data_IF_741156344253
#
_entry.id   IF_741156344253
#
_cell.length_a   1.000
_cell.length_b   1.000
_cell.length_c   1.000
_cell.angle_alpha   90.00
_cell.angle_beta   90.00
_cell.angle_gamma   90.00
#
_symmetry.space_group_name_H-M   'P 1'
#
loop_
_entity.id
_entity.type
_entity.pdbx_description
1 polymer ?
#
# COMPACT_ATOMS: atom_id res chain seq x y z
N UNK A 1 -11.07 -26.15 -31.82
CA UNK A 1 -9.46 -25.57 -31.93
C UNK A 1 -8.67 -26.62 -30.41
N UNK A 2 -7.77 -27.45 -30.83
CA UNK A 2 -7.22 -28.32 -29.96
C UNK A 2 -6.04 -27.56 -28.90
N UNK A 3 -6.10 -28.38 -27.90
CA UNK A 3 -5.86 -27.62 -26.53
C UNK A 3 -4.02 -27.40 -26.97
N UNK A 4 -3.63 -27.78 -27.72
CA UNK A 4 -1.71 -27.80 -28.21
C UNK A 4 -2.25 -26.26 -28.90
N UNK A 5 -3.03 -25.89 -28.95
CA UNK A 5 -2.72 -24.36 -29.91
C UNK A 5 -2.98 -23.15 -28.84
N UNK A 6 -4.17 -23.81 -27.81
CA UNK A 6 -4.09 -22.69 -26.53
C UNK A 6 -2.84 -22.64 -26.19
N UNK A 7 -2.05 -23.44 -25.91
CA UNK A 7 -0.84 -24.10 -25.28
C UNK A 7 0.64 -23.15 -26.04
N UNK A 8 0.43 -23.50 -26.73
CA UNK A 8 0.79 -22.60 -28.11
C UNK A 8 0.85 -21.09 -27.86
N UNK A 9 -0.59 -20.79 -28.45
CA UNK A 9 -0.69 -19.37 -27.72
C UNK A 9 -0.24 -18.77 -26.53
N UNK A 10 -0.46 -19.56 -25.37
CA UNK A 10 0.22 -18.78 -23.78
C UNK A 10 1.56 -19.00 -23.89
N UNK A 11 2.50 -19.99 -24.11
CA UNK A 11 3.64 -20.04 -24.56
C UNK A 11 4.55 -19.18 -25.25
N UNK A 12 3.50 -18.40 -26.37
CA UNK A 12 4.24 -17.57 -26.73
C UNK A 12 3.87 -16.08 -26.67
N UNK A 13 2.90 -16.00 -26.08
CA UNK A 13 2.86 -14.37 -25.60
C UNK A 13 3.57 -14.07 -24.40
N UNK A 14 4.07 -15.63 -23.42
CA UNK A 14 4.97 -15.59 -22.27
C UNK A 14 6.09 -15.07 -22.98
N UNK A 15 6.53 -16.02 -24.34
CA UNK A 15 8.21 -15.87 -24.85
C UNK A 15 8.42 -14.03 -25.37
N UNK A 16 7.06 -13.75 -25.83
CA UNK A 16 7.24 -12.14 -26.65
C UNK A 16 7.35 -10.95 -25.31
N UNK A 17 6.71 -11.32 -24.35
CA UNK A 17 7.09 -10.42 -22.90
C UNK A 17 8.08 -10.64 -22.38
N UNK A 18 8.77 -12.18 -22.21
CA UNK A 18 10.09 -12.19 -22.01
C UNK A 18 11.15 -11.43 -22.98
N UNK A 19 10.81 -11.61 -24.50
CA UNK A 19 12.32 -11.21 -24.81
C UNK A 19 12.16 -9.12 -25.13
N UNK A 20 10.86 -8.45 -25.03
CA UNK A 20 10.86 -7.43 -24.36
C UNK A 20 11.33 -6.75 -23.48
N UNK A 21 10.94 -7.69 -21.96
CA UNK A 21 11.80 -7.87 -20.74
C UNK A 21 13.29 -7.81 -21.26
N UNK A 22 13.65 -8.94 -21.49
CA UNK A 22 15.58 -8.77 -22.01
C UNK A 22 16.05 -7.91 -22.40
N UNK A 23 15.36 -7.23 -23.45
CA UNK A 23 15.58 -5.76 -23.98
C UNK A 23 16.12 -4.83 -23.23
N UNK A 24 14.82 -4.26 -22.26
CA UNK A 24 14.83 -3.42 -20.92
C UNK A 24 15.87 -3.78 -20.16
N UNK A 25 16.84 -5.39 -19.88
CA UNK A 25 17.27 -5.66 -18.71
C UNK A 25 19.19 -5.36 -18.83
N UNK A 26 19.33 -5.11 -20.06
CA UNK A 26 20.74 -4.76 -20.37
C UNK A 26 20.87 -3.50 -20.03
N UNK A 27 20.46 -2.68 -19.14
CA UNK A 27 20.75 -1.48 -18.15
C UNK A 27 21.62 -1.69 -17.09
N UNK A 28 21.47 -2.62 -16.28
CA UNK A 28 21.14 -2.56 -14.71
C UNK A 28 22.15 -3.98 -14.28
N UNK A 29 23.97 -3.45 -14.38
CA UNK A 29 24.60 -3.98 -13.14
C UNK A 29 24.96 -3.08 -11.95
N UNK A 30 24.53 -3.89 -10.92
CA UNK A 30 24.84 -3.21 -9.30
C UNK A 30 25.50 -3.88 -8.40
N UNK A 31 26.62 -3.43 -7.86
CA UNK A 31 26.98 -4.63 -6.86
C UNK A 31 26.73 -4.54 -5.75
N UNK A 32 26.86 -5.34 -5.30
CA UNK A 32 25.99 -6.20 -3.59
C UNK A 32 27.07 -6.14 -2.45
N UNK A 33 26.05 -5.38 -1.54
CA UNK A 33 27.20 -5.15 -0.45
C UNK A 33 26.10 -4.53 0.31
N UNK A 34 25.60 -5.38 1.28
CA UNK A 34 24.78 -4.75 2.87
C UNK A 34 24.57 -5.85 3.96
N UNK A 35 25.06 -5.68 4.89
CA UNK A 35 25.59 -6.33 6.54
C UNK A 35 24.38 -6.06 6.94
N UNK A 36 23.59 -7.46 7.71
CA UNK A 36 22.67 -7.91 8.34
C UNK A 36 23.32 -7.26 10.02
N UNK A 37 22.84 -6.13 10.72
CA UNK A 37 22.73 -6.02 11.90
C UNK A 37 21.73 -5.43 12.34
N UNK A 38 21.45 -5.60 13.84
CA UNK A 38 20.06 -5.45 14.33
C UNK A 38 19.46 -4.38 14.18
N UNK A 39 18.12 -3.96 14.13
CA UNK A 39 17.17 -2.71 14.24
C UNK A 39 17.32 -1.38 14.42
N UNK A 40 19.07 -1.34 14.82
CA UNK A 40 18.77 0.35 14.92
C UNK A 40 20.08 1.07 14.09
N UNK A 41 19.11 1.43 13.07
CA UNK A 41 20.03 2.41 12.23
C UNK A 41 21.20 2.74 12.53
N UNK A 42 22.33 2.67 11.81
CA UNK A 42 23.78 3.74 11.88
C UNK A 42 23.31 4.69 11.86
N UNK A 43 23.58 5.55 12.31
CA UNK A 43 23.10 6.89 12.74
C UNK A 43 24.61 8.11 11.63
N UNK A 44 24.12 8.04 10.31
CA UNK A 44 24.81 8.82 9.61
C UNK A 44 24.91 10.13 9.87
N UNK A 45 26.49 10.77 9.75
CA UNK A 45 26.53 12.14 9.95
C UNK A 45 25.65 13.22 9.32
N UNK A 46 25.40 14.44 10.53
CA UNK A 46 24.70 15.49 10.22
C UNK A 46 24.96 16.28 8.78
N UNK A 47 23.85 16.34 7.88
CA UNK A 47 24.39 16.70 6.49
C UNK A 47 23.78 18.46 6.98
N UNK A 48 24.31 19.19 6.17
CA UNK A 48 24.86 21.07 5.66
C UNK A 48 23.51 21.71 5.56
N UNK A 49 23.16 21.87 6.55
CA UNK A 49 21.36 22.61 6.50
C UNK A 49 20.73 23.13 5.40
N UNK A 50 21.52 23.40 4.68
CA UNK A 50 20.72 23.92 3.08
C UNK A 50 20.18 23.20 2.30
N UNK A 51 20.76 22.60 2.16
CA UNK A 51 19.73 20.89 0.81
C UNK A 51 18.65 20.65 1.81
N UNK A 52 18.64 20.90 3.34
CA UNK A 52 17.27 20.18 3.62
C UNK A 52 15.88 20.78 3.84
N UNK A 53 16.56 22.45 3.70
CA UNK A 53 15.25 23.75 3.87
C UNK A 53 14.73 23.40 2.12
N UNK A 54 16.03 23.15 1.33
CA UNK A 54 15.02 23.06 -0.42
C UNK A 54 14.38 21.39 -0.17
N UNK A 55 14.66 20.58 -0.27
CA UNK A 55 14.16 19.69 -0.57
C UNK A 55 12.56 19.42 -0.08
N UNK A 56 12.72 19.46 1.52
CA UNK A 56 11.52 20.26 2.23
C UNK A 56 10.18 20.56 1.42
N UNK A 57 10.70 22.17 1.19
CA UNK A 57 10.10 23.12 0.35
C UNK A 57 9.48 22.23 -0.92
N UNK A 58 9.81 21.67 -2.14
CA UNK A 58 9.92 20.70 -2.95
C UNK A 58 8.52 20.09 -2.79
N UNK A 59 9.06 19.11 -1.83
CA UNK A 59 7.73 17.89 -1.11
C UNK A 59 6.54 18.66 -0.93
N UNK A 60 6.82 19.83 -0.18
CA UNK A 60 5.58 20.45 0.79
C UNK A 60 4.99 21.27 -0.67
N UNK A 61 5.28 21.34 -1.78
CA UNK A 61 4.62 22.35 -3.07
C UNK A 61 4.50 21.10 -3.94
N UNK A 62 4.83 19.69 -4.15
CA UNK A 62 3.99 18.78 -4.83
C UNK A 62 4.75 17.31 -4.60
N UNK A 63 3.89 16.67 -3.64
CA UNK A 63 4.10 15.15 -3.20
C UNK A 63 4.40 14.49 -4.03
N UNK A 64 3.43 14.66 -5.13
CA UNK A 64 3.56 13.14 -6.31
C UNK A 64 5.12 13.28 -7.39
N UNK A 65 5.18 15.30 -8.09
CA UNK A 65 6.10 15.47 -7.83
C UNK A 65 7.52 15.35 -7.60
N UNK A 66 7.47 15.30 -6.17
CA UNK A 66 9.05 15.36 -5.42
C UNK A 66 9.17 13.76 -5.36
N UNK A 67 8.14 12.68 -5.28
CA UNK A 67 8.04 11.40 -5.13
C UNK A 67 7.95 10.65 -5.98
N UNK A 68 7.75 10.47 -7.24
CA UNK A 68 7.50 9.88 -8.50
C UNK A 68 8.24 10.50 -9.80
N UNK A 69 8.83 11.55 -9.87
CA UNK A 69 9.82 12.58 -11.19
C UNK A 69 11.29 11.57 -10.69
N UNK A 70 11.33 11.30 -9.71
CA UNK A 70 12.32 10.35 -9.50
C UNK A 70 12.48 9.04 -9.68
N UNK A 71 13.54 8.43 -10.64
CA UNK A 71 13.53 6.93 -11.11
C UNK A 71 13.94 5.66 -10.18
N UNK A 72 13.73 4.63 -10.00
CA UNK A 72 14.87 3.69 -9.71
C UNK A 72 14.56 4.14 -8.14
N UNK A 73 15.79 3.69 -7.62
CA UNK A 73 15.77 3.34 -5.97
C UNK A 73 15.20 4.12 -5.06
N UNK A 74 14.63 4.59 -4.14
CA UNK A 74 14.37 5.79 -2.80
C UNK A 74 15.08 4.87 -1.72
N UNK A 75 15.27 5.39 -0.42
CA UNK A 75 16.58 5.13 0.82
C UNK A 75 16.01 6.39 1.85
N UNK A 76 15.59 5.84 2.87
CA UNK A 76 15.28 6.03 4.41
C UNK A 76 16.25 5.46 5.34
N UNK A 77 16.55 5.86 6.35
CA UNK A 77 17.13 4.87 7.75
C UNK A 77 16.46 3.62 7.86
N UNK A 78 15.53 3.12 7.38
CA UNK A 78 14.58 1.76 7.87
C UNK A 78 15.12 1.03 6.81
N UNK A 79 15.50 1.70 5.68
CA UNK A 79 16.15 0.99 4.22
C UNK A 79 15.51 1.66 2.86
N UNK A 80 15.30 0.89 1.74
CA UNK A 80 15.16 1.04 0.40
C UNK A 80 13.73 0.77 0.24
N UNK A 81 13.23 1.11 -1.09
CA UNK A 81 12.26 1.15 -1.90
C UNK A 81 12.84 1.26 -3.23
N UNK A 82 12.40 -0.31 -4.21
CA UNK A 82 12.94 -0.37 -5.70
C UNK A 82 11.86 -0.48 -6.30
N UNK A 83 11.91 -0.47 -7.38
CA UNK A 83 10.92 -0.48 -8.38
C UNK A 83 10.34 -2.29 -8.51
N UNK A 84 9.14 -2.14 -8.30
CA UNK A 84 8.28 -3.91 -7.93
C UNK A 84 8.97 -4.86 -9.11
N UNK A 85 9.09 -4.86 -10.41
CA UNK A 85 9.69 -4.84 -11.52
C UNK A 85 10.75 -5.71 -11.21
N UNK A 86 11.48 -5.10 -10.52
CA UNK A 86 12.79 -5.51 -9.84
C UNK A 86 12.90 -6.79 -9.09
N UNK A 87 12.07 -7.00 -8.19
CA UNK A 87 11.54 -8.19 -6.95
C UNK A 87 11.12 -9.44 -7.95
N UNK A 88 10.25 -8.38 -8.67
CA UNK A 88 9.65 -10.19 -9.62
C UNK A 88 10.43 -11.06 -10.51
N UNK A 89 12.01 -9.81 -11.16
CA UNK A 89 12.61 -10.62 -11.53
C UNK A 89 13.73 -11.48 -10.97
N UNK A 90 14.27 -11.24 -9.62
CA UNK A 90 15.05 -11.69 -8.59
C UNK A 90 14.12 -12.53 -8.33
N UNK A 91 12.80 -12.99 -7.66
CA UNK A 91 12.00 -14.23 -7.34
C UNK A 91 11.60 -14.79 -8.66
N UNK A 92 11.69 -14.52 -9.49
CA UNK A 92 12.18 -15.90 -11.11
C UNK A 92 13.23 -16.10 -11.74
N UNK A 93 14.52 -15.35 -11.31
CA UNK A 93 15.68 -15.55 -11.37
C UNK A 93 16.59 -17.00 -10.58
N UNK A 94 15.36 -17.30 -8.97
CA UNK A 94 15.49 -17.59 -8.11
C UNK A 94 14.83 -18.87 -8.64
N UNK A 95 13.92 -18.94 -8.93
CA UNK A 95 12.79 -19.98 -9.37
C UNK A 95 13.52 -20.44 -10.60
N UNK A 96 13.86 -20.38 -11.35
CA UNK A 96 14.74 -20.46 -12.53
C UNK A 96 15.97 -21.48 -12.59
N UNK A 97 16.51 -21.02 -11.19
CA UNK A 97 17.70 -21.47 -10.38
C UNK A 97 17.37 -22.76 -9.59
N UNK A 98 16.35 -22.76 -9.05
CA UNK A 98 16.16 -24.11 -8.61
C UNK A 98 15.85 -25.03 -9.10
N UNK A 99 14.54 -24.75 -10.06
CA UNK A 99 14.61 -25.49 -11.19
C UNK A 99 15.46 -26.39 -12.19
N UNK A 100 16.66 -25.71 -12.62
CA UNK A 100 17.60 -25.98 -13.34
C UNK A 100 19.07 -26.77 -12.27
N UNK A 101 19.08 -26.44 -11.50
CA UNK A 101 19.93 -27.27 -10.32
C UNK A 101 19.32 -28.68 -10.55
N UNK A 102 17.78 -28.90 -10.17
CA UNK A 102 17.12 -29.58 -9.87
C UNK A 102 15.95 -30.29 -10.95
N UNK A 103 16.80 -30.82 -11.65
CA UNK A 103 16.04 -30.91 -13.04
C UNK A 103 14.63 -32.02 -12.78
N UNK A 104 14.55 -33.00 -11.47
CA UNK A 104 14.00 -34.54 -11.38
C UNK A 104 12.89 -33.92 -10.13
N UNK A 105 12.82 -33.08 -9.66
CA UNK A 105 12.42 -32.40 -8.82
C UNK A 105 10.88 -31.99 -9.59
N UNK A 106 9.60 -32.18 -8.36
CA UNK A 106 8.24 -31.76 -8.73
C UNK A 106 7.83 -30.59 -8.34
N UNK A 107 6.73 -30.03 -9.18
CA UNK A 107 6.48 -28.41 -8.62
C UNK A 107 6.47 -28.04 -7.02
N UNK A 108 6.19 -28.97 -6.41
CA UNK A 108 6.03 -28.79 -4.67
C UNK A 108 6.89 -28.74 -4.17
N UNK A 109 8.17 -29.59 -4.61
CA UNK A 109 9.48 -29.61 -4.05
C UNK A 109 10.14 -28.28 -4.57
N UNK A 110 9.89 -27.81 -6.00
CA UNK A 110 10.37 -26.44 -6.13
C UNK A 110 9.81 -25.62 -5.39
N UNK A 111 8.48 -25.67 -5.30
CA UNK A 111 7.79 -24.46 -4.48
C UNK A 111 8.36 -24.16 -3.14
N UNK A 112 8.59 -25.41 -1.98
CA UNK A 112 9.25 -25.41 -1.00
C UNK A 112 10.53 -24.80 -0.76
N UNK A 113 11.49 -25.18 -1.68
CA UNK A 113 12.85 -24.48 -1.66
C UNK A 113 12.80 -23.24 -2.21
N UNK A 114 11.80 -22.67 -3.36
CA UNK A 114 11.16 -21.20 -3.12
C UNK A 114 11.47 -20.50 -2.30
N UNK A 115 9.93 -20.84 -1.00
CA UNK A 115 9.78 -20.57 -0.62
C UNK A 115 10.83 -19.73 0.57
N UNK A 116 11.60 -21.43 1.07
CA UNK A 116 12.86 -21.51 1.80
C UNK A 116 13.43 -20.54 1.43
N UNK A 117 14.13 -19.91 0.15
CA UNK A 117 14.80 -19.08 -0.28
C UNK A 117 14.71 -17.64 -0.41
N UNK A 118 13.18 -17.47 -0.57
CA UNK A 118 12.78 -16.06 -0.30
C UNK A 118 12.22 -15.46 1.04
N UNK A 119 11.37 -16.75 1.81
CA UNK A 119 10.96 -15.94 2.72
C UNK A 119 12.22 -16.37 4.04
N UNK A 120 13.15 -16.17 4.04
CA UNK A 120 14.37 -16.14 5.04
C UNK A 120 13.68 -15.45 6.86
N UNK A 121 14.03 -16.18 7.39
CA UNK A 121 13.43 -15.93 8.55
C UNK A 121 13.92 -14.56 9.36
N UNK A 122 14.84 -13.73 8.79
CA UNK A 122 14.87 -12.46 8.79
C UNK A 122 13.42 -11.60 7.86
N UNK A 123 13.56 -11.48 6.54
CA UNK A 123 12.40 -11.21 5.85
C UNK A 123 10.97 -11.81 6.75
N UNK A 124 11.06 -12.69 7.09
CA UNK A 124 9.53 -13.09 7.67
C UNK A 124 9.62 -11.85 9.11
N UNK A 125 10.56 -11.86 9.88
CA UNK A 125 10.97 -11.67 11.02
C UNK A 125 10.51 -9.53 11.45
N UNK A 126 10.80 -9.22 9.71
CA UNK A 126 10.38 -7.67 9.57
C UNK A 126 8.94 -7.53 8.90
N UNK A 127 8.79 -8.19 8.36
CA UNK A 127 7.12 -8.19 7.94
C UNK A 127 6.15 -8.71 9.40
N UNK A 128 6.43 -9.89 9.84
CA UNK A 128 5.60 -9.75 11.37
C UNK A 128 6.11 -8.85 12.19
N UNK A 129 6.72 -8.13 12.59
CA UNK A 129 7.43 -7.30 13.35
C UNK A 129 6.39 -5.84 12.84
N UNK A 130 6.37 -5.95 11.71
CA UNK A 130 5.80 -4.61 11.09
C UNK A 130 3.90 -4.68 11.23
N UNK A 131 3.52 -6.14 10.75
CA UNK A 131 2.12 -6.26 11.19
C UNK A 131 1.41 -6.44 12.41
N UNK A 132 2.43 -6.79 13.31
CA UNK A 132 2.20 -6.53 15.10
C UNK A 132 1.79 -4.97 15.25
N UNK A 133 2.93 -3.86 14.51
CA UNK A 133 3.04 -2.93 15.01
C UNK A 133 1.74 -2.13 14.34
N UNK A 134 1.52 -2.59 13.36
CA UNK A 134 0.54 -1.92 12.57
C UNK A 134 -0.84 -2.20 13.16
N UNK A 135 -0.84 -3.19 13.62
CA UNK A 135 -2.38 -3.98 14.42
C UNK A 135 -2.52 -2.67 15.86
N UNK A 136 -1.30 -2.86 16.32
CA UNK A 136 -1.39 -2.58 17.66
C UNK A 136 -2.26 -1.04 17.70
N UNK A 137 -1.14 0.02 16.66
CA UNK A 137 -1.29 1.46 16.15
C UNK A 137 -2.41 1.78 16.26
N UNK A 138 -3.52 0.86 15.12
CA UNK A 138 -4.58 1.17 14.30
C UNK A 138 -5.72 0.68 15.74
N UNK A 139 -5.71 -0.35 16.62
CA UNK A 139 -6.25 -0.40 17.98
C UNK A 139 -6.10 1.29 18.62
N UNK A 140 -5.01 1.61 19.00
CA UNK A 140 -5.01 2.80 19.68
C UNK A 140 -5.31 3.87 18.96
N UNK A 141 -5.55 4.15 17.41
CA UNK A 141 -5.93 5.13 16.83
C UNK A 141 -7.39 4.73 16.91
N UNK A 142 -8.21 3.54 16.98
CA UNK A 142 -9.61 3.76 17.43
C UNK A 142 -9.84 3.68 18.71
N UNK A 143 -9.08 3.52 19.64
CA UNK A 143 -9.54 3.91 21.24
C UNK A 143 -9.33 5.56 21.47
N UNK A 144 -8.38 5.95 20.85
CA UNK A 144 -8.27 7.31 20.72
C UNK A 144 -9.37 8.46 20.27
N UNK A 145 -10.40 7.68 19.08
CA UNK A 145 -11.42 8.15 18.75
C UNK A 145 -12.17 8.41 19.65
N UNK A 146 -13.01 9.71 19.80
CA UNK A 146 -14.45 10.05 20.71
C UNK A 146 -15.80 9.40 20.66
N UNK A 147 -16.54 9.04 21.74
CA UNK A 147 -17.40 8.51 21.76
C UNK A 147 -18.49 8.73 21.21
N UNK A 148 -18.28 10.07 20.56
CA UNK A 148 -18.89 10.21 19.44
C UNK A 148 -18.73 9.90 17.82
N UNK A 149 -17.87 9.35 17.82
CA UNK A 149 -17.70 9.14 16.75
C UNK A 149 -17.45 7.76 16.47
N UNK A 150 -17.32 7.08 17.64
CA UNK A 150 -17.85 5.61 17.70
C UNK A 150 -17.81 5.18 18.92
N UNK A 151 -19.23 4.76 19.52
CA UNK A 151 -19.60 4.18 20.75
C UNK A 151 -18.61 3.11 21.00
N UNK A 152 -18.30 2.36 22.33
CA UNK A 152 -17.69 1.55 22.85
C UNK A 152 -18.09 0.12 22.22
N UNK A 153 -19.27 -0.14 21.90
CA UNK A 153 -19.59 -1.41 21.01
C UNK A 153 -18.89 -1.36 19.70
N UNK A 154 -19.16 -0.11 18.63
CA UNK A 154 -18.34 -0.21 17.44
C UNK A 154 -17.33 -0.28 17.49
N UNK A 155 -16.07 0.60 18.89
CA UNK A 155 -14.80 0.26 18.88
C UNK A 155 -14.32 -1.11 19.10
N UNK A 156 -15.66 -2.22 19.75
CA UNK A 156 -14.87 -3.40 20.22
C UNK A 156 -15.10 -4.18 19.10
N UNK A 157 -16.29 -3.85 18.02
CA UNK A 157 -15.91 -5.02 16.70
C UNK A 157 -14.95 -4.43 15.62
N UNK A 158 -14.50 -2.91 15.82
CA UNK A 158 -13.55 -2.74 15.04
C UNK A 158 -12.32 -3.41 15.19
N UNK A 159 -11.74 -3.25 16.36
CA UNK A 159 -10.73 -4.17 17.19
C UNK A 159 -10.87 -5.19 17.18
N UNK A 160 -12.18 -6.59 17.06
CA UNK A 160 -12.09 -7.48 17.03
C UNK A 160 -11.82 -8.11 15.55
N UNK A 161 -12.25 -7.21 14.42
CA UNK A 161 -11.74 -7.27 13.18
C UNK A 161 -10.48 -6.90 12.75
N UNK A 162 -9.83 -6.29 13.07
CA UNK A 162 -8.28 -5.96 13.26
C UNK A 162 -7.72 -7.24 13.90
N UNK A 163 -8.25 -7.68 14.98
CA UNK A 163 -7.36 -8.70 15.69
C UNK A 163 -7.70 -10.01 14.72
N UNK A 164 -8.71 -10.25 14.46
CA UNK A 164 -9.07 -11.74 13.36
C UNK A 164 -8.41 -11.46 12.29
N UNK A 165 -7.94 -10.35 11.48
CA UNK A 165 -7.18 -10.87 10.53
C UNK A 165 -6.04 -11.00 10.76
N UNK A 166 -5.39 -12.73 9.95
CA UNK A 166 -3.95 -13.19 10.10
C UNK A 166 -3.07 -13.22 8.84
N UNK A 167 -1.70 -13.23 9.53
CA UNK A 167 -0.68 -12.85 8.62
C UNK A 167 -0.46 -13.82 8.37
N UNK A 168 -0.46 -14.42 7.07
CA UNK A 168 -0.05 -15.60 6.29
C UNK A 168 1.41 -15.86 5.71
N UNK A 169 2.59 -16.34 6.33
CA UNK A 169 3.93 -16.16 5.37
C UNK A 169 4.34 -17.51 5.32
N UNK A 170 4.92 -17.67 4.49
CA UNK A 170 5.75 -19.59 4.07
C UNK A 170 7.09 -19.04 4.44
N UNK A 171 7.58 -20.55 4.58
CA UNK A 171 7.14 -21.79 4.64
C UNK A 171 6.01 -21.94 5.88
N UNK A 172 5.16 -23.59 5.55
CA UNK A 172 5.31 -24.06 4.19
C UNK A 172 5.05 -23.53 3.01
N UNK A 173 4.95 -24.22 2.01
CA UNK A 173 4.78 -23.41 0.85
C UNK A 173 3.35 -23.74 0.08
N UNK A 174 2.93 -24.64 1.00
CA UNK A 174 0.95 -25.32 0.89
C UNK A 174 0.50 -23.70 1.65
N UNK A 175 0.60 -23.26 1.94
CA UNK A 175 0.67 -21.74 2.55
C UNK A 175 -0.59 -21.22 1.34
N UNK A 176 -0.27 -21.31 0.23
CA UNK A 176 -0.17 -20.35 -0.87
C UNK A 176 -0.57 -21.64 -1.98
N UNK A 177 -1.11 -22.63 -1.72
CA UNK A 177 -1.13 -23.88 -3.04
C UNK A 177 -2.50 -23.58 -3.54
N UNK A 178 -3.38 -22.45 -3.19
CA UNK A 178 -4.32 -21.73 -4.18
C UNK A 178 -4.32 -20.61 -4.84
N UNK A 179 -2.72 -20.20 -5.11
CA UNK A 179 -2.10 -18.84 -5.71
C UNK A 179 -0.72 -19.34 -5.58
N UNK A 180 -0.08 -20.06 -6.07
CA UNK A 180 1.08 -20.34 -5.97
C UNK A 180 2.28 -19.25 -6.76
N UNK A 181 1.32 -18.66 -7.66
CA UNK A 181 2.52 -17.40 -8.22
C UNK A 181 2.17 -16.15 -8.11
N UNK A 182 2.17 -16.12 -6.66
CA UNK A 182 2.09 -15.13 -5.52
C UNK A 182 3.85 -15.03 -5.08
N UNK A 183 4.51 -15.99 -4.87
CA UNK A 183 5.91 -15.93 -4.53
C UNK A 183 6.27 -15.16 -5.61
N UNK A 184 5.79 -15.17 -6.18
CA UNK A 184 6.56 -14.00 -7.55
C UNK A 184 6.07 -12.66 -7.66
N UNK A 185 5.01 -12.48 -6.90
CA UNK A 185 4.41 -11.45 -7.21
C UNK A 185 4.74 -10.24 -6.19
N UNK A 186 4.97 -9.26 -6.56
CA UNK A 186 5.23 -7.73 -5.55
C UNK A 186 4.45 -7.41 -4.71
N UNK A 187 2.84 -7.88 -4.24
CA UNK A 187 2.20 -7.67 -4.09
C UNK A 187 1.79 -8.02 -2.45
N UNK A 188 0.96 -7.21 -1.69
CA UNK A 188 0.38 -7.62 -0.22
C UNK A 188 -1.24 -7.82 -0.78
N UNK A 189 -1.76 -8.40 -0.53
CA UNK A 189 -3.32 -8.77 -0.25
C UNK A 189 -4.12 -9.00 0.68
N UNK A 190 -5.18 -8.47 1.11
CA UNK A 190 -5.84 -8.74 2.25
C UNK A 190 -7.07 -9.27 1.35
N UNK A 191 -7.78 -10.59 2.32
CA UNK A 191 -8.66 -11.82 1.43
C UNK A 191 -9.78 -12.44 2.62
N UNK A 192 -10.96 -12.38 2.76
CA UNK A 192 -11.59 -13.20 3.09
C UNK A 192 -11.74 -14.78 2.28
N UNK A 193 -11.49 -15.39 3.11
CA UNK A 193 -11.58 -17.13 2.61
C UNK A 193 -13.24 -17.32 2.57
N UNK A 194 -12.92 -18.10 2.11
CA UNK A 194 -14.60 -19.33 1.46
C UNK A 194 -15.36 -19.49 3.37
N UNK A 195 -14.15 -19.52 3.94
CA UNK A 195 -15.10 -20.32 5.83
C UNK A 195 -14.90 -18.93 6.10
N UNK A 196 -14.87 -17.20 5.70
CA UNK A 196 -15.08 -16.62 6.51
C UNK A 196 -14.01 -15.82 7.35
N UNK A 197 -12.58 -16.66 7.52
CA UNK A 197 -11.32 -16.07 7.71
C UNK A 197 -10.71 -15.29 6.75
N UNK A 198 -10.44 -13.91 7.77
CA UNK A 198 -9.58 -12.68 7.46
C UNK A 198 -8.24 -13.42 7.32
N UNK A 199 -7.34 -13.50 6.02
CA UNK A 199 -6.13 -13.10 6.13
C UNK A 199 -5.21 -12.47 5.18
N UNK A 200 -3.93 -11.87 5.64
CA UNK A 200 -3.70 -11.24 4.68
C UNK A 200 -2.36 -12.03 4.21
N UNK A 201 -1.75 -11.99 3.38
CA UNK A 201 -0.57 -12.90 2.28
C UNK A 201 -0.22 -11.61 1.61
N UNK A 202 1.18 -12.14 1.61
CA UNK A 202 2.61 -11.61 1.17
C UNK A 202 3.31 -12.18 -0.03
N UNK A 203 3.39 -11.44 -1.11
CA UNK A 203 4.44 -11.90 -2.12
C UNK A 203 5.56 -11.83 -1.96
N UNK A 204 6.07 -12.97 -2.48
CA UNK A 204 7.72 -13.21 -2.43
C UNK A 204 8.55 -12.20 -2.94
N UNK A 205 8.24 -11.50 -4.08
CA UNK A 205 8.48 -10.41 -4.83
C UNK A 205 8.96 -9.39 -4.23
N UNK A 206 7.75 -8.44 -3.24
CA UNK A 206 7.57 -7.58 -2.16
C UNK A 206 8.94 -7.42 -1.46
N UNK A 207 9.09 -8.66 -0.84
CA UNK A 207 10.46 -9.18 0.43
C UNK A 207 11.57 -8.27 -0.57
N UNK A 208 11.83 -8.38 -2.17
CA UNK A 208 13.00 -7.87 -2.14
C UNK A 208 13.25 -6.13 -2.84
N UNK A 209 11.90 -5.64 -2.76
CA UNK A 209 11.97 -4.04 -3.20
C UNK A 209 11.39 -3.63 -2.19
N UNK A 210 10.80 -4.11 -1.37
CA UNK A 210 10.49 -3.34 -0.22
C UNK A 210 11.14 -3.50 1.43
N UNK A 211 12.27 -3.13 1.53
CA UNK A 211 13.04 -2.97 2.99
C UNK A 211 13.19 -2.03 3.84
N UNK A 212 11.99 -0.92 2.91
CA UNK A 212 11.65 0.23 3.84
C UNK A 212 10.89 -0.32 4.62
N UNK A 213 11.18 0.08 5.89
CA UNK A 213 9.89 0.03 7.34
C UNK A 213 8.66 0.56 7.04
N UNK A 214 8.84 1.79 6.05
CA UNK A 214 7.74 2.99 6.37
C UNK A 214 6.69 2.43 4.90
N UNK A 215 7.32 1.91 4.13
CA UNK A 215 6.63 1.40 3.33
C UNK A 215 5.96 0.14 3.56
N UNK A 216 6.29 -0.62 4.30
CA UNK A 216 5.75 -2.26 4.26
C UNK A 216 4.52 -1.52 5.89
N UNK A 217 4.73 -0.85 6.68
CA UNK A 217 3.86 -0.66 7.52
C UNK A 217 2.54 0.17 6.66
N UNK A 218 2.66 1.07 5.95
CA UNK A 218 1.97 1.86 4.66
C UNK A 218 0.98 0.27 4.22
N UNK A 219 1.64 -0.22 3.44
CA UNK A 219 1.18 -1.59 2.53
C UNK A 219 0.86 -1.85 3.78
N UNK A 220 0.62 -2.71 4.64
CA UNK A 220 0.12 -3.56 5.68
C UNK A 220 -0.69 -2.55 6.24
N UNK A 221 -0.98 -1.27 6.57
CA UNK A 221 -1.88 -0.58 6.89
C UNK A 221 -3.23 -0.22 5.95
N UNK A 222 -2.66 -0.03 4.65
CA UNK A 222 -3.69 -0.27 3.56
C UNK A 222 -4.30 -1.54 3.41
N UNK A 223 -3.88 -2.49 3.40
CA UNK A 223 -4.52 -4.01 3.97
C UNK A 223 -5.16 -4.58 5.04
N UNK A 224 -5.24 -3.78 6.30
CA UNK A 224 -5.69 -3.53 7.34
C UNK A 224 -6.73 -3.02 7.12
N UNK A 225 -6.82 -2.36 6.45
CA UNK A 225 -8.06 -0.85 6.04
C UNK A 225 -9.32 -1.55 5.45
N UNK A 226 -8.82 -2.82 4.14
CA UNK A 226 -10.06 -3.49 3.96
C UNK A 226 -10.08 -4.42 4.94
N UNK A 227 -9.78 -4.51 5.98
CA UNK A 227 -10.91 -5.45 7.03
C UNK A 227 -11.45 -4.69 7.76
N UNK A 228 -11.67 -3.22 7.71
CA UNK A 228 -12.52 -2.27 8.30
C UNK A 228 -13.21 -1.15 7.61
N UNK A 229 -13.47 -1.34 6.22
CA UNK A 229 -13.53 -0.22 5.53
C UNK A 229 -15.21 -0.39 5.47
N UNK A 230 -15.56 0.49 5.23
CA UNK A 230 -17.16 0.52 4.76
C UNK A 230 -18.26 -0.76 3.92
N UNK A 231 -17.23 -1.28 2.94
CA UNK A 231 -17.93 -2.24 2.44
C UNK A 231 -17.89 -3.74 3.18
N UNK A 232 -16.71 -3.61 3.47
CA UNK A 232 -16.29 -4.97 4.26
C UNK A 232 -17.36 -5.09 5.62
N UNK A 233 -17.53 -3.78 5.86
CA UNK A 233 -18.91 -3.96 7.50
C UNK A 233 -20.21 -4.11 7.28
N UNK A 234 -20.08 -3.38 5.53
CA UNK A 234 -22.03 -3.48 4.64
C UNK A 234 -22.02 -5.25 4.36
N UNK A 235 -20.86 -5.47 4.07
CA UNK A 235 -21.20 -6.94 3.73
C UNK A 235 -21.68 -7.82 4.59
N UNK A 236 -21.29 -7.41 5.80
CA UNK A 236 -21.19 -8.03 7.32
C UNK A 236 -22.35 -7.76 7.70
N UNK A 237 -23.48 -6.91 7.55
CA UNK A 237 -24.80 -6.47 7.93
C UNK A 237 -24.36 -5.25 8.96
N UNK A 238 -22.96 -4.85 8.85
CA UNK A 238 -22.73 -3.37 9.92
C UNK A 238 -22.76 -2.35 9.35
N UNK A 239 -23.23 -1.29 9.94
CA UNK A 239 -22.93 0.17 9.24
C UNK A 239 -22.31 0.84 10.47
N UNK A 240 -21.66 2.32 10.38
CA UNK A 240 -21.30 3.15 11.69
C UNK A 240 -21.58 4.65 11.08
N UNK A 241 -22.25 5.07 11.53
CA UNK A 241 -22.31 6.45 11.01
C UNK A 241 -21.47 7.63 10.98
N UNK A 242 -20.14 7.22 11.55
CA UNK A 242 -18.99 8.29 11.72
C UNK A 242 -18.45 7.39 9.71
N UNK A 243 -18.52 6.30 9.81
CA UNK A 243 -18.02 5.97 8.08
C UNK A 243 -18.98 6.49 7.08
N UNK A 244 -20.24 6.68 7.45
CA UNK A 244 -20.77 7.42 6.47
C UNK A 244 -20.88 9.10 6.53
N UNK A 245 -20.56 9.45 7.41
CA UNK A 245 -20.16 11.10 7.30
C UNK A 245 -18.51 11.09 6.64
N UNK A 246 -17.80 10.17 6.68
CA UNK A 246 -16.29 9.88 6.21
C UNK A 246 -16.69 9.84 4.72
N UNK A 247 -17.71 8.87 4.27
CA UNK A 247 -18.09 8.31 2.66
C UNK A 247 -18.32 9.42 2.60
N UNK A 248 -19.32 10.56 3.03
CA UNK A 248 -19.69 11.75 2.39
C UNK A 248 -19.12 12.74 1.92
N UNK A 249 -17.68 12.74 3.44
CA UNK A 249 -16.59 13.42 2.98
C UNK A 249 -15.76 13.41 1.75
N UNK A 250 -15.48 11.76 1.17
CA UNK A 250 -14.87 11.57 -0.01
C UNK A 250 -15.80 12.00 -1.11
N UNK A 251 -16.94 11.82 -1.22
CA UNK A 251 -17.71 11.89 -1.84
C UNK A 251 -18.23 13.80 -2.42
N UNK A 252 -18.20 14.52 -1.08
CA UNK A 252 -18.10 15.97 -1.78
C UNK A 252 -16.90 16.06 -1.55
N UNK A 253 -15.76 16.12 -1.80
CA UNK A 253 -14.57 16.50 -1.86
C UNK A 253 -13.68 15.91 -3.63
N UNK A 254 -14.57 14.74 -3.97
CA UNK A 254 -14.46 14.73 -5.22
C UNK A 254 -13.31 13.24 -5.07
N UNK A 255 -12.94 12.65 -4.27
CA UNK A 255 -12.27 11.48 -3.62
C UNK A 255 -12.75 10.22 -4.26
N UNK A 256 -13.55 10.00 -4.31
CA UNK A 256 -14.92 8.66 -4.58
C UNK A 256 -15.95 9.40 -5.73
N UNK A 257 -15.59 8.69 -7.21
CA UNK A 257 -16.67 9.02 -7.88
C UNK A 257 -18.09 9.27 -7.55
N UNK A 258 -19.03 9.67 -7.28
CA UNK A 258 -20.52 10.27 -7.34
C UNK A 258 -21.09 9.14 -7.85
N UNK A 259 -21.57 8.12 -7.39
CA UNK A 259 -22.71 7.24 -7.57
C UNK A 259 -23.89 7.93 -7.32
N UNK A 260 -25.26 8.13 -8.38
CA UNK A 260 -26.09 8.30 -8.52
C UNK A 260 -27.17 7.30 -7.49
N UNK A 261 -26.75 5.87 -7.55
CA UNK A 261 -27.53 4.62 -6.92
C UNK A 261 -26.56 4.18 -6.11
N UNK A 262 -27.04 4.52 -4.37
CA UNK A 262 -26.49 3.68 -3.34
C UNK A 262 -26.28 2.21 -3.94
N UNK A 263 -26.96 1.64 -4.41
CA UNK A 263 -26.66 -0.01 -4.78
C UNK A 263 -24.97 -0.38 -5.40
N UNK A 264 -24.57 0.75 -6.14
CA UNK A 264 -23.76 0.60 -6.69
C UNK A 264 -21.74 1.17 -5.79
N UNK A 265 -22.09 1.42 -4.59
CA UNK A 265 -21.26 1.88 -4.02
C UNK A 265 -21.09 0.36 -3.42
N UNK A 266 -19.52 -0.21 -3.22
CA UNK A 266 -18.80 -0.86 -2.89
C UNK A 266 -19.07 -2.58 -3.97
N UNK A 267 -19.47 -1.76 -5.13
CA UNK A 267 -19.98 -2.81 -6.14
C UNK A 267 -18.39 -3.09 -7.10
N UNK A 268 -17.91 -3.55 -8.00
CA UNK A 268 -16.88 -4.72 -9.09
C UNK A 268 -16.11 -3.15 -9.50
N UNK A 269 -16.26 -1.91 -9.55
CA UNK A 269 -15.65 -0.80 -9.89
C UNK A 269 -15.84 0.58 -9.18
N UNK A 270 -16.05 0.24 -7.95
CA UNK A 270 -16.31 1.33 -6.84
C UNK A 270 -14.81 1.61 -5.93
N UNK A 271 -14.39 2.56 -5.90
CA UNK A 271 -13.38 3.13 -5.27
C UNK A 271 -13.38 3.33 -3.58
N UNK A 272 -14.64 3.45 -3.18
CA UNK A 272 -14.18 3.95 -2.26
C UNK A 272 -13.63 2.78 -0.82
N UNK A 273 -13.53 1.43 -0.88
CA UNK A 273 -12.85 0.70 -0.33
C UNK A 273 -11.38 1.60 -0.30
N UNK A 274 -10.59 1.41 -1.46
CA UNK A 274 -9.62 1.59 -2.08
C UNK A 274 -9.14 3.12 -1.25
N UNK A 275 -10.02 4.17 -1.10
CA UNK A 275 -9.65 5.39 -0.74
C UNK A 275 -9.57 5.07 0.80
N UNK A 276 -10.50 4.08 1.44
CA UNK A 276 -10.66 4.63 2.82
C UNK A 276 -8.95 3.39 3.46
N UNK A 277 -9.11 2.57 2.66
CA UNK A 277 -7.49 1.60 3.22
C UNK A 277 -6.71 2.67 3.17
N UNK A 278 -6.57 3.71 1.77
CA UNK A 278 -5.52 4.91 1.85
C UNK A 278 -5.73 5.76 2.99
N UNK A 279 -6.89 6.33 2.89
CA UNK A 279 -6.57 7.42 4.19
C UNK A 279 -6.15 6.69 5.53
N UNK A 280 -6.59 5.47 6.25
CA UNK A 280 -6.09 4.38 7.30
C UNK A 280 -4.46 4.80 7.16
N UNK A 281 -4.52 4.13 6.19
CA UNK A 281 -2.49 3.55 6.05
C UNK A 281 -1.68 5.23 6.08
N UNK A 282 -2.52 5.95 5.66
CA UNK A 282 -1.50 7.29 5.65
C UNK A 282 -1.78 7.96 7.46
N UNK A 283 -2.84 7.86 7.73
CA UNK A 283 -3.19 7.92 9.55
C UNK A 283 -2.37 7.42 10.42
N UNK A 284 -1.99 6.08 9.87
CA UNK A 284 -1.24 4.83 10.85
C UNK A 284 0.09 5.48 10.09
N UNK A 285 0.85 6.14 9.17
CA UNK A 285 2.08 6.80 9.02
C UNK A 285 2.46 7.92 9.21
N UNK A 286 1.55 8.66 9.73
CA UNK A 286 1.71 9.72 10.40
C UNK A 286 1.57 9.61 11.89
N UNK A 287 1.39 8.36 12.50
CA UNK A 287 1.78 8.06 13.92
C UNK A 287 3.35 7.61 13.69
N UNK A 288 3.25 6.66 12.74
CA UNK A 288 5.18 6.59 12.62
C UNK A 288 5.76 7.35 12.25
N UNK A 289 5.72 8.34 11.35
CA UNK A 289 6.62 9.44 11.55
C UNK A 289 6.68 10.28 12.25
N UNK A 290 5.39 10.79 13.24
CA UNK A 290 5.84 11.38 14.73
C UNK A 290 6.60 10.51 15.90
N UNK A 291 6.29 8.94 15.87
CA UNK A 291 6.91 8.35 16.85
C UNK A 291 8.78 8.55 16.62
N UNK A 292 9.13 8.26 14.77
CA UNK A 292 10.39 8.72 14.24
C UNK A 292 11.04 9.74 14.56
N UNK A 293 10.07 10.97 14.55
CA UNK A 293 10.73 12.21 14.51
C UNK A 293 11.56 12.69 16.03
N UNK A 294 11.61 11.96 16.83
CA UNK A 294 12.17 11.78 18.27
C UNK A 294 13.71 11.36 17.67
N UNK A 295 13.73 11.03 16.43
CA UNK A 295 14.82 10.08 16.61
C UNK A 295 15.96 10.05 15.26
N UNK A 296 14.93 10.66 14.03
CA UNK A 296 15.22 11.69 12.85
C UNK A 296 15.39 12.62 12.37
N UNK A 297 16.44 13.51 11.74
CA UNK A 297 16.49 14.34 11.35
C UNK A 297 15.45 14.66 9.88
N UNK A 298 14.87 16.02 10.26
CA UNK A 298 14.04 16.51 9.03
C UNK A 298 14.04 15.81 7.81
N UNK A 299 15.27 15.51 7.35
CA UNK A 299 15.85 14.86 5.85
C UNK A 299 15.03 13.59 5.66
N UNK A 300 15.78 12.65 6.74
CA UNK A 300 15.54 11.95 7.21
C UNK A 300 14.03 11.21 7.29
N UNK A 301 13.18 12.13 7.90
CA UNK A 301 12.18 11.97 7.92
C UNK A 301 11.25 12.66 6.49
N UNK A 302 11.55 13.42 5.54
CA UNK A 302 11.41 13.47 4.55
C UNK A 302 11.58 12.31 3.97
N UNK A 303 12.66 11.41 3.46
CA UNK A 303 13.17 10.22 2.98
C UNK A 303 12.33 9.11 3.42
N UNK A 304 11.55 9.36 4.96
CA UNK A 304 10.74 8.09 5.30
C UNK A 304 9.23 8.04 4.49
N UNK A 305 8.99 9.62 4.57
CA UNK A 305 7.85 9.65 3.61
C UNK A 305 7.44 9.49 2.44
N UNK A 306 8.39 9.80 1.37
CA UNK A 306 8.89 9.65 0.51
C UNK A 306 8.79 8.13 0.06
N UNK A 307 9.79 6.79 1.12
CA UNK A 307 9.34 5.91 0.66
C UNK A 307 7.89 4.94 1.00
N UNK A 308 7.48 5.68 2.41
CA UNK A 308 6.25 5.46 2.43
C UNK A 308 4.99 4.99 1.56
N UNK A 309 5.35 5.59 0.59
CA UNK A 309 4.08 5.97 -0.94
C UNK A 309 4.87 5.81 -1.96
N UNK A 310 6.33 5.59 -2.61
CA UNK A 310 6.94 5.51 -3.60
C UNK A 310 6.52 3.85 -4.13
N UNK A 311 6.02 3.03 -3.69
CA UNK A 311 5.67 1.84 -5.17
C UNK A 311 4.03 2.14 -5.59
N UNK A 312 3.77 3.27 -4.82
CA UNK A 312 2.43 3.77 -5.59
C UNK A 312 3.12 4.51 -7.02
N UNK A 313 3.95 4.65 -7.17
CA UNK A 313 4.33 5.51 -8.67
C UNK A 313 4.80 4.54 -9.58
N UNK A 314 4.38 3.29 -9.17
CA UNK A 314 4.75 2.47 -10.64
C UNK A 314 3.61 1.94 -11.11
N UNK A 315 2.66 2.46 -10.56
CA UNK A 315 1.04 2.03 -10.91
C UNK A 315 0.69 3.21 -11.93
N UNK A 316 1.38 4.56 -12.40
CA UNK A 316 1.62 5.21 -13.39
C UNK A 316 2.12 4.37 -14.98
N UNK A 317 3.01 3.65 -14.27
CA UNK A 317 3.61 3.00 -16.02
C UNK A 317 3.17 2.49 -16.73
N UNK A 318 2.76 3.13 -18.24
CA UNK A 318 2.28 2.28 -19.32
C UNK A 318 2.22 0.75 -19.68
N UNK A 319 3.14 0.49 -19.39
CA UNK A 319 3.91 -0.63 -19.69
C UNK A 319 3.32 -2.04 -18.61
N UNK A 320 3.09 -1.37 -17.75
CA UNK A 320 2.16 -2.42 -16.56
C UNK A 320 0.81 -2.11 -17.04
N UNK A 321 0.90 -3.10 -17.43
CA UNK A 321 -1.04 -3.35 -17.03
C UNK A 321 -1.55 -3.95 -16.00
N UNK A 322 -1.70 -2.60 -15.22
CA UNK A 322 -2.28 -2.72 -13.59
C UNK A 322 -3.52 -1.98 -13.78
N UNK A 323 -4.68 -3.38 -13.35
CA UNK A 323 -6.09 -3.13 -13.29
C UNK A 323 -6.11 -1.62 -11.82
N UNK A 324 -6.17 -0.23 -12.53
CA UNK A 324 -6.81 0.37 -12.25
C UNK A 324 -8.18 1.12 -11.31
N UNK A 325 -8.88 0.13 -12.31
CA UNK A 325 -10.60 -0.02 -12.44
C UNK A 325 -10.81 0.15 -10.78
N UNK A 326 -10.70 -0.20 -9.72
CA UNK A 326 -10.82 -0.03 -8.46
C UNK A 326 -9.90 1.10 -7.76
N UNK A 327 -8.78 1.48 -7.85
CA UNK A 327 -7.92 2.29 -7.54
C UNK A 327 -7.63 3.46 -8.17
N UNK A 328 -8.44 4.63 -7.24
CA UNK A 328 -7.71 6.25 -7.58
C UNK A 328 -6.11 6.07 -8.65
N UNK A 329 -6.39 7.14 -8.91
CA UNK A 329 -4.58 7.46 -9.85
C UNK A 329 -3.73 7.78 -8.97
N UNK A 330 -2.56 7.04 -8.87
CA UNK A 330 -1.53 7.70 -8.00
C UNK A 330 -1.56 8.80 -7.49
N UNK A 331 -0.92 9.50 -8.59
CA UNK A 331 -1.34 11.19 -8.47
C UNK A 331 -2.32 11.35 -7.41
N UNK A 332 -3.68 11.07 -7.29
CA UNK A 332 -4.84 11.12 -6.43
C UNK A 332 -3.89 10.98 -4.80
N UNK A 333 -3.66 9.66 -5.17
CA UNK A 333 -3.23 8.80 -3.95
C UNK A 333 -2.46 9.91 -3.28
N UNK A 334 -1.31 10.19 -3.79
CA UNK A 334 -0.14 10.34 -3.25
C UNK A 334 -0.66 12.04 -2.69
N UNK A 335 -0.83 13.01 -4.05
CA UNK A 335 -1.15 14.54 -3.70
C UNK A 335 -1.95 14.96 -2.57
N UNK A 336 -3.30 13.84 -2.85
CA UNK A 336 -4.42 14.35 -2.23
C UNK A 336 -4.87 13.31 -1.06
N UNK A 337 -4.67 12.51 -1.05
CA UNK A 337 -4.63 11.94 0.14
C UNK A 337 -3.63 11.84 1.66
N UNK A 338 -2.36 11.33 1.12
CA UNK A 338 -1.36 11.58 1.54
C UNK A 338 -0.75 12.93 1.53
N UNK A 339 -0.09 13.62 1.12
CA UNK A 339 0.09 15.10 1.01
C UNK A 339 -1.02 16.51 1.23
N UNK A 340 -1.97 16.03 1.08
CA UNK A 340 -2.90 17.23 2.41
C UNK A 340 -2.92 16.55 3.63
N UNK A 341 -2.40 15.30 4.01
CA UNK A 341 -3.32 14.78 5.33
C UNK A 341 -2.15 15.94 6.20
N UNK A 342 -2.90 16.43 7.45
CA UNK A 342 -2.56 17.52 7.80
C UNK A 342 -1.74 17.38 8.90
N UNK A 343 -1.49 15.95 9.75
CA UNK A 343 -0.54 15.69 10.79
C UNK A 343 0.59 15.53 9.75
N UNK A 344 0.97 14.68 8.69
CA UNK A 344 1.59 14.29 7.56
C UNK A 344 2.30 15.76 7.33
N UNK A 345 1.85 16.88 7.18
CA UNK A 345 2.24 18.23 6.86
C UNK A 345 3.07 18.42 7.61
N UNK A 346 2.33 18.96 9.24
CA UNK A 346 2.81 19.15 10.12
C UNK A 346 4.41 18.68 10.52
N UNK A 347 4.39 16.99 10.85
CA UNK A 347 5.70 16.41 11.06
C UNK A 347 6.71 16.71 10.31
N UNK A 348 6.01 16.96 9.34
CA UNK A 348 7.45 17.67 7.29
C UNK A 348 7.54 18.48 7.88
N UNK A 349 6.51 19.45 8.48
CA UNK A 349 7.54 21.20 8.21
C UNK A 349 6.63 22.06 7.53
N UNK A 350 5.69 21.24 6.52
CA UNK A 350 4.53 21.87 5.83
C UNK A 350 4.05 22.64 6.10
N UNK A 351 3.49 23.47 5.70
CA UNK A 351 2.03 24.59 5.91
C UNK A 351 1.19 24.36 5.59
N UNK A 352 -0.29 24.39 6.26
CA UNK A 352 -1.49 23.52 5.62
C UNK A 352 -1.54 23.30 4.08
N UNK A 353 -2.41 22.61 3.77
CA UNK A 353 -2.51 22.63 2.59
C UNK A 353 -3.32 23.58 1.88
N UNK A 354 -3.06 24.39 0.69
CA UNK A 354 -4.21 25.42 0.08
C UNK A 354 -5.43 24.87 0.26
N UNK A 355 -6.65 25.78 0.25
CA UNK A 355 -7.83 25.03 0.39
C UNK A 355 -8.34 24.36 1.28
N UNK A 356 -7.80 23.50 2.04
CA UNK A 356 -7.97 22.32 2.42
C UNK A 356 -8.83 22.30 3.77
N UNK A 357 -9.94 21.68 3.43
CA UNK A 357 -10.29 20.88 4.27
C UNK A 357 -10.20 19.27 3.91
N UNK A 358 -9.88 18.58 4.75
CA UNK A 358 -9.61 17.17 4.81
C UNK A 358 -9.89 16.07 5.44
N UNK A 359 -10.80 14.96 4.51
CA UNK A 359 -11.37 14.24 5.22
C UNK A 359 -10.85 13.51 6.68
N UNK A 360 -12.28 13.40 7.58
CA UNK A 360 -11.89 13.05 9.06
C UNK A 360 -13.37 12.57 9.51
N UNK A 361 -13.18 12.04 10.73
CA UNK A 361 -14.67 11.66 11.34
C UNK A 361 -14.89 13.10 12.27
N UNK A 362 -14.70 14.45 12.12
CA UNK A 362 -14.82 15.31 12.66
C UNK A 362 -15.90 16.15 11.42
N UNK A 363 -15.60 15.50 9.68
CA UNK A 363 -16.28 16.22 8.69
C UNK A 363 -18.13 16.14 9.30
N UNK A 364 -18.62 17.41 9.20
CA UNK A 364 -19.50 17.84 9.16
C UNK A 364 -20.03 18.54 7.75
N UNK A 365 -21.14 17.81 6.99
CA UNK A 365 -21.99 18.06 5.73
C UNK A 365 -22.13 19.31 5.90
N UNK A 366 -22.60 20.61 5.17
CA UNK A 366 -23.00 21.76 5.22
C UNK A 366 -24.35 21.32 5.56
N UNK A 367 -24.95 22.02 6.58
CA UNK A 367 -26.49 21.62 6.32
C UNK A 367 -26.99 22.42 5.47
N UNK A 368 -27.83 21.58 4.88
CA UNK A 368 -28.90 22.02 3.86
C UNK A 368 -29.93 22.49 4.49
N UNK A 369 -29.42 23.91 5.12
CA UNK A 369 -30.65 24.97 5.49
C UNK A 369 -31.08 25.49 4.07
N UNK A 370 -32.23 24.56 3.89
CA UNK A 370 -33.34 25.85 2.67
C UNK A 370 -32.24 25.64 1.20
N UNK A 371 -32.26 24.35 0.76
CA UNK A 371 -31.51 24.02 -0.71
C UNK A 371 -32.99 24.56 -1.57
N UNK A 372 -33.23 25.70 -1.86
CA UNK A 372 -34.16 25.67 -3.33
C UNK A 372 -33.71 24.66 -3.89
N UNK A 373 -34.43 24.56 -4.93
CA UNK A 373 -34.66 23.32 -6.04
C UNK A 373 -32.82 24.16 -6.97
N UNK A 374 -32.05 23.10 -6.71
CA UNK A 374 -30.86 23.08 -7.52
C UNK A 374 -31.49 23.09 -9.20
N UNK A 375 -31.94 24.39 -9.54
CA UNK A 375 -32.15 24.31 -11.24
C UNK A 375 -30.69 23.43 -12.00
N UNK A 376 -31.23 22.73 -12.72
CA UNK A 376 -30.15 22.39 -13.66
C UNK A 376 -29.60 23.27 -14.63
N UNK A 377 -28.88 23.94 -14.12
CA UNK A 377 -27.07 24.48 -14.83
C UNK A 377 -26.38 23.70 -15.67
N UNK A 378 -27.16 22.84 -17.17
CA UNK A 378 -26.20 22.19 -17.81
C UNK A 378 -25.63 23.02 -18.81
N UNK A 379 -24.20 23.69 -18.20
CA UNK A 379 -23.10 24.14 -19.02
C UNK A 379 -22.77 23.03 -19.70
N UNK A 380 -22.84 22.72 -21.07
CA UNK A 380 -22.73 22.18 -22.11
C UNK A 380 -20.66 22.30 -22.51
N UNK A 381 -20.21 21.11 -22.18
CA UNK A 381 -18.78 21.20 -22.50
C UNK A 381 -18.56 20.11 -23.83
#
# INVERSE_FOLDING_TARGET
>A
MSAIFVLLVALFVLLDRFQQYLRSSEILRAPAHVSSGGLRPSVQPKPSGAGAAHERSALCNSFYGTICKKSGESRDPTGIVRPDIEGEIEALRIYEEIIRQHRDWTSDQVDEELVKVIYTPERRGRIESAFRWVRQTLERLIDRERRSVFTTREKTLLKQRIRGTRLELPPPAALYADEPDIFTKNEVFYERTMDGQRRMRVGGAYLFTSKSWFNVIFTLAHEFGHAIDPCELRSAGLSFPAYDRLTACFLQFGWVPFHKDRSTECGENDQLSEIFADWLAVRVTAEALKTFATEFHATQLVGAAVNAVRDLCEQDDPQLEVDLTNHPAPQFRIESIFGRNPKVREILGCGPAPGSEYCGFEFQPPVLDQAEPFAQSQTRF
#
